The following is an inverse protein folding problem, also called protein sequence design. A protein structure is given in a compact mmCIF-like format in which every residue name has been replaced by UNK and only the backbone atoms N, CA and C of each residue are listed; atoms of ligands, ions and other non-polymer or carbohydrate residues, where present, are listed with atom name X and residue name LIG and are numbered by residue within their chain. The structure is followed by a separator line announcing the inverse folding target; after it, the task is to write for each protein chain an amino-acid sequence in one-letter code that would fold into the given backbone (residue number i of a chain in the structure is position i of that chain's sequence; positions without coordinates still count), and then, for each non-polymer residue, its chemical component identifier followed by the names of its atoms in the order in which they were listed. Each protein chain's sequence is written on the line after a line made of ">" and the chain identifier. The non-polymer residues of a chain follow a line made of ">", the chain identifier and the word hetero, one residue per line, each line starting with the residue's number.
data_IF_916673949719
#
_entry.id   IF_916673949719
#
_cell.length_a   1.000
_cell.length_b   1.000
_cell.length_c   1.000
_cell.angle_alpha   90.00
_cell.angle_beta   90.00
_cell.angle_gamma   90.00
#
_symmetry.space_group_name_H-M   'P 1'
#
loop_
_entity.id
_entity.type
_entity.pdbx_description
1 polymer ?
#
# COMPACT_ATOMS: atom_id res chain seq x y z
N UNK A 1 -59.39 40.01 6.79
CA UNK A 1 -59.07 38.33 6.25
C UNK A 1 -60.25 37.58 5.83
N UNK A 2 -60.19 36.81 4.75
CA UNK A 2 -61.61 36.18 4.30
C UNK A 2 -61.35 34.62 5.18
N UNK A 3 -62.23 34.84 5.88
CA UNK A 3 -62.80 33.09 6.63
C UNK A 3 -62.39 31.95 5.58
N UNK A 4 -61.99 31.88 4.50
CA UNK A 4 -61.53 30.83 3.69
C UNK A 4 -59.97 30.85 3.78
N UNK A 5 -59.06 32.39 4.24
CA UNK A 5 -57.88 31.83 4.65
C UNK A 5 -57.53 31.38 5.79
N UNK A 6 -58.12 31.64 6.68
CA UNK A 6 -58.27 31.37 8.39
C UNK A 6 -58.56 29.86 8.15
N UNK A 7 -59.23 29.06 7.10
CA UNK A 7 -59.66 27.43 7.69
C UNK A 7 -58.57 26.87 6.58
N UNK A 8 -57.91 27.60 5.54
CA UNK A 8 -56.65 26.88 5.35
C UNK A 8 -55.70 26.86 6.37
N UNK A 9 -55.46 27.97 6.71
CA UNK A 9 -53.94 28.36 8.07
C UNK A 9 -54.35 27.13 9.00
N UNK A 10 -55.78 26.67 9.52
CA UNK A 10 -55.89 25.93 10.59
C UNK A 10 -55.68 24.54 9.87
N UNK A 11 -56.24 23.83 8.51
CA UNK A 11 -55.74 22.96 7.84
C UNK A 11 -54.52 22.66 7.27
N UNK A 12 -53.48 23.25 7.40
CA UNK A 12 -51.79 23.34 6.72
C UNK A 12 -51.49 23.48 8.43
N UNK A 13 -51.60 23.66 9.36
CA UNK A 13 -50.93 23.55 10.81
C UNK A 13 -51.41 22.63 11.33
N UNK A 14 -52.54 21.90 11.21
CA UNK A 14 -53.01 20.73 11.31
C UNK A 14 -51.95 19.89 11.05
N UNK A 15 -51.92 19.72 9.28
CA UNK A 15 -51.13 18.45 8.54
C UNK A 15 -49.94 18.71 9.00
N UNK A 16 -49.00 19.95 9.03
CA UNK A 16 -47.53 20.18 9.63
C UNK A 16 -47.23 19.70 10.65
N UNK A 17 -47.97 20.05 11.86
CA UNK A 17 -48.12 19.49 13.19
C UNK A 17 -48.11 17.67 13.54
N UNK A 18 -48.93 17.08 12.61
CA UNK A 18 -49.33 15.66 12.04
C UNK A 18 -48.02 15.60 11.77
N UNK A 19 -47.52 15.73 10.40
CA UNK A 19 -46.26 15.48 9.78
C UNK A 19 -45.31 15.55 10.67
N UNK A 20 -44.77 16.45 11.38
CA UNK A 20 -43.86 16.92 12.96
C UNK A 20 -43.72 15.85 14.13
N UNK A 21 -44.85 15.66 14.35
CA UNK A 21 -45.27 14.38 15.88
C UNK A 21 -44.62 13.17 14.82
N UNK A 22 -45.33 12.41 13.41
CA UNK A 22 -44.46 11.37 12.98
C UNK A 22 -43.46 10.96 12.63
N UNK A 23 -42.89 12.31 12.33
CA UNK A 23 -41.42 12.26 11.69
C UNK A 23 -40.17 11.91 12.97
N UNK A 24 -40.71 12.62 13.91
CA UNK A 24 -39.74 12.85 14.95
C UNK A 24 -39.34 11.73 15.68
N UNK A 25 -40.13 10.95 16.30
CA UNK A 25 -39.79 9.46 16.36
C UNK A 25 -39.02 8.25 15.86
N UNK A 26 -39.33 8.56 14.35
CA UNK A 26 -39.08 7.84 13.28
C UNK A 26 -37.37 8.82 12.94
N UNK A 27 -36.77 9.80 12.80
CA UNK A 27 -35.70 10.42 12.76
C UNK A 27 -34.81 9.51 14.12
N UNK A 28 -35.66 9.72 15.25
CA UNK A 28 -34.58 9.89 15.87
C UNK A 28 -34.49 8.51 16.49
N UNK A 29 -35.11 7.42 15.94
CA UNK A 29 -35.12 5.73 15.94
C UNK A 29 -34.37 5.69 14.93
N UNK A 30 -33.88 6.18 13.75
CA UNK A 30 -33.28 5.56 12.57
C UNK A 30 -31.58 6.52 12.76
N UNK A 31 -31.37 7.67 13.62
CA UNK A 31 -30.51 8.11 14.26
C UNK A 31 -29.82 7.39 15.43
N UNK A 32 -30.30 6.93 16.40
CA UNK A 32 -30.13 5.58 17.38
C UNK A 32 -29.67 4.79 16.60
N UNK A 33 -30.08 3.78 15.20
CA UNK A 33 -30.13 2.75 15.25
C UNK A 33 -28.69 2.44 14.41
N UNK A 34 -27.84 3.96 13.54
CA UNK A 34 -27.57 4.33 12.56
C UNK A 34 -26.05 5.09 13.24
N UNK A 35 -25.55 5.20 14.90
CA UNK A 35 -24.76 5.27 15.45
C UNK A 35 -24.44 4.09 16.35
N UNK A 36 -25.63 3.09 16.32
CA UNK A 36 -25.41 1.77 16.88
C UNK A 36 -24.65 1.11 15.69
N UNK A 37 -24.76 0.95 14.53
CA UNK A 37 -24.31 0.50 13.29
C UNK A 37 -23.14 0.65 13.23
N UNK A 38 -22.56 2.55 13.25
CA UNK A 38 -21.51 2.40 13.03
C UNK A 38 -20.10 2.43 14.18
N UNK A 39 -20.48 2.00 15.56
CA UNK A 39 -19.62 1.55 16.45
C UNK A 39 -19.70 0.16 16.49
N UNK A 40 -20.45 -1.24 15.72
CA UNK A 40 -20.29 -2.56 15.16
C UNK A 40 -19.23 -2.40 14.50
N UNK A 41 -19.27 -1.38 13.47
CA UNK A 41 -18.27 -1.12 12.31
C UNK A 41 -17.55 -0.80 12.94
N UNK A 42 -17.02 -0.13 13.45
CA UNK A 42 -15.96 0.81 13.92
C UNK A 42 -15.39 -0.75 15.01
N UNK A 43 -15.78 -1.32 15.86
CA UNK A 43 -15.52 -2.35 16.80
C UNK A 43 -14.93 -3.67 15.78
N UNK A 44 -15.89 -3.98 14.82
CA UNK A 44 -14.74 -5.24 13.88
C UNK A 44 -13.93 -4.71 13.10
N UNK A 45 -13.63 -3.58 13.27
CA UNK A 45 -12.79 -2.61 12.18
C UNK A 45 -11.52 -3.07 13.05
N UNK A 46 -11.55 -2.88 14.39
CA UNK A 46 -10.45 -2.79 15.73
C UNK A 46 -10.32 -4.42 15.41
N UNK A 47 -11.07 -5.06 15.81
CA UNK A 47 -10.67 -6.80 15.82
C UNK A 47 -10.14 -7.27 14.83
N UNK A 48 -10.80 -6.91 13.23
CA UNK A 48 -10.00 -7.64 12.65
C UNK A 48 -8.48 -7.22 12.45
N UNK A 49 -8.38 -5.88 12.49
CA UNK A 49 -7.04 -5.06 12.61
C UNK A 49 -6.21 -5.75 13.64
N UNK A 50 -6.75 -5.84 14.99
CA UNK A 50 -5.72 -7.18 15.61
C UNK A 50 -5.49 -8.11 15.49
N UNK A 51 -5.89 -8.57 14.22
CA UNK A 51 -5.84 -10.34 13.93
C UNK A 51 -5.33 -10.33 12.71
N UNK A 52 -5.06 -9.14 12.03
CA UNK A 52 -4.02 -8.78 11.04
C UNK A 52 -2.23 -9.03 11.85
N UNK A 53 -1.70 -9.90 10.90
CA UNK A 53 -0.45 -10.06 11.73
C UNK A 53 0.72 -8.76 11.99
N UNK A 54 1.08 -8.55 13.13
CA UNK A 54 1.82 -7.26 13.26
C UNK A 54 3.02 -7.66 11.96
N UNK A 55 2.83 -7.37 11.19
CA UNK A 55 3.12 -6.26 10.03
C UNK A 55 3.61 -4.91 10.44
N UNK A 56 5.04 -4.82 10.61
CA UNK A 56 5.64 -3.06 10.86
C UNK A 56 4.90 -2.59 9.91
N UNK A 57 3.93 -2.11 9.95
CA UNK A 57 3.89 -1.23 9.26
C UNK A 57 4.30 -0.03 9.61
N UNK A 58 6.31 0.35 8.79
CA UNK A 58 6.62 1.18 8.99
C UNK A 58 5.64 1.97 8.31
N UNK A 59 5.77 3.65 8.82
CA UNK A 59 5.15 4.39 8.63
C UNK A 59 6.36 5.15 8.01
N UNK A 60 6.66 4.58 6.59
CA UNK A 60 7.91 5.70 6.25
C UNK A 60 7.52 6.56 5.44
N UNK A 61 6.88 7.53 6.45
CA UNK A 61 6.52 9.01 6.30
C UNK A 61 7.50 10.08 6.62
N UNK A 62 8.61 9.79 6.61
CA UNK A 62 10.03 10.02 6.91
C UNK A 62 10.73 10.32 5.48
N UNK A 63 10.50 11.61 4.93
CA UNK A 63 11.92 11.76 3.99
C UNK A 63 12.93 11.83 3.79
N UNK A 64 13.43 11.18 5.41
CA UNK A 64 14.97 10.86 5.80
C UNK A 64 15.63 9.73 5.46
N UNK A 65 16.62 9.74 5.46
CA UNK A 65 17.60 8.15 4.95
C UNK A 65 17.50 7.15 6.35
N UNK A 66 16.75 6.19 6.18
CA UNK A 66 15.81 4.80 7.61
C UNK A 66 17.26 3.41 7.13
N UNK A 67 17.95 3.43 8.02
CA UNK A 67 18.86 2.05 7.59
C UNK A 67 17.48 0.79 6.84
N UNK A 68 18.05 -0.07 6.21
CA UNK A 68 17.52 -1.33 5.57
C UNK A 68 17.44 -2.28 6.68
N UNK A 69 16.92 -3.20 7.29
CA UNK A 69 17.07 -4.04 8.25
C UNK A 69 17.55 -4.87 7.54
N UNK A 70 18.40 -5.80 8.48
CA UNK A 70 18.83 -6.62 8.31
C UNK A 70 20.58 -6.39 7.44
N UNK A 71 21.03 -5.28 6.91
CA UNK A 71 21.66 -4.74 6.11
C UNK A 71 23.20 -4.57 7.08
N UNK A 72 22.81 -4.75 8.23
CA UNK A 72 23.56 -4.51 9.59
C UNK A 72 24.10 -2.29 9.79
N UNK A 73 23.65 -2.17 9.04
CA UNK A 73 23.69 -0.40 8.76
C UNK A 73 24.28 -0.27 7.78
N UNK A 74 24.62 -1.36 7.17
CA UNK A 74 25.67 -1.10 5.39
C UNK A 74 25.08 -0.17 4.65
N UNK A 75 23.55 -0.12 4.48
CA UNK A 75 22.37 0.32 3.67
C UNK A 75 21.41 1.17 4.71
N UNK A 76 21.21 2.34 3.42
CA UNK A 76 20.44 3.15 3.69
C UNK A 76 18.94 3.43 2.67
N UNK A 77 17.95 3.27 3.42
CA UNK A 77 17.02 3.45 2.18
C UNK A 77 16.39 5.03 2.03
N UNK A 78 15.53 5.64 1.12
CA UNK A 78 15.00 6.68 1.64
C UNK A 78 13.29 6.72 0.46
N UNK A 79 12.67 7.29 0.50
CA UNK A 79 11.33 7.10 -0.08
C UNK A 79 11.79 8.53 -0.99
N UNK A 80 11.91 7.86 -2.82
CA UNK A 80 11.85 9.00 -3.66
C UNK A 80 9.90 9.16 -3.99
N UNK A 81 9.47 8.10 -4.29
CA UNK A 81 7.89 8.91 -4.96
C UNK A 81 7.05 7.65 -4.26
N UNK A 82 6.11 7.86 -3.92
CA UNK A 82 4.81 6.92 -3.79
C UNK A 82 3.92 7.16 -5.06
N UNK A 83 3.25 5.84 -5.57
CA UNK A 83 2.18 5.40 -6.59
C UNK A 83 0.85 5.48 -5.46
N UNK A 84 -0.22 6.28 -6.21
CA UNK A 84 -1.42 6.57 -5.61
C UNK A 84 -1.84 4.83 -5.75
N UNK A 85 -2.40 4.78 -4.61
CA UNK A 85 -2.68 3.22 -4.53
C UNK A 85 -1.94 1.90 -4.88
N UNK A 86 -0.44 2.24 -5.11
CA UNK A 86 0.45 1.37 -5.64
C UNK A 86 1.70 1.33 -4.45
N UNK A 87 2.76 0.42 -4.44
CA UNK A 87 3.75 0.90 -3.98
C UNK A 87 4.65 2.08 -3.80
N UNK A 88 5.64 1.69 -2.90
CA UNK A 88 6.69 3.09 -3.32
C UNK A 88 7.65 2.89 -3.82
N UNK A 89 8.23 3.75 -4.07
CA UNK A 89 9.69 3.67 -4.45
C UNK A 89 10.81 4.35 -3.69
N UNK A 90 12.15 3.65 -3.82
CA UNK A 90 12.96 4.15 -2.93
C UNK A 90 13.87 4.46 -3.54
N UNK A 91 14.95 5.29 -3.51
CA UNK A 91 16.45 5.42 -3.38
C UNK A 91 17.46 4.73 -2.59
N UNK A 92 18.22 3.95 -2.71
CA UNK A 92 18.94 3.56 -1.68
C UNK A 92 20.62 3.61 -1.24
N UNK A 93 20.90 4.04 -0.77
CA UNK A 93 22.69 4.31 -0.81
C UNK A 93 23.19 3.60 0.27
N UNK A 94 24.70 3.68 0.40
CA UNK A 94 25.73 3.23 0.69
C UNK A 94 25.71 4.16 2.43
N UNK A 95 25.89 3.82 3.52
CA UNK A 95 26.22 4.57 4.88
C UNK A 95 27.08 4.82 5.01
N UNK A 96 28.26 4.01 4.17
CA UNK A 96 29.79 4.04 4.68
C UNK A 96 30.45 5.28 3.84
N UNK A 97 29.53 6.17 2.75
CA UNK A 97 30.26 7.67 2.09
C UNK A 97 30.90 7.04 0.86
N UNK A 98 30.84 5.48 0.46
CA UNK A 98 31.29 4.77 -0.44
C UNK A 98 30.04 5.38 -1.95
N UNK A 99 30.07 5.84 -3.05
CA UNK A 99 29.38 5.69 -4.19
C UNK A 99 29.11 4.36 -4.46
N UNK A 100 28.01 4.15 -4.49
CA UNK A 100 27.32 3.17 -4.94
C UNK A 100 26.75 3.02 -6.26
N UNK A 101 27.06 2.10 -6.88
CA UNK A 101 25.78 1.38 -8.33
C UNK A 101 24.22 1.43 -8.14
N UNK A 102 24.19 1.64 -6.55
CA UNK A 102 22.51 1.75 -6.15
C UNK A 102 21.87 3.41 -6.36
N UNK A 103 23.08 4.28 -6.09
CA UNK A 103 22.41 5.48 -6.22
C UNK A 103 21.99 6.15 -7.51
N UNK A 104 22.35 5.20 -8.16
CA UNK A 104 21.95 5.65 -9.89
C UNK A 104 20.54 5.04 -10.46
N UNK A 105 20.16 4.38 -9.42
CA UNK A 105 18.66 3.57 -9.91
C UNK A 105 17.61 3.96 -8.26
N UNK A 106 16.80 3.60 -8.86
CA UNK A 106 15.53 3.31 -7.91
C UNK A 106 14.92 1.98 -7.94
N UNK A 107 14.92 1.88 -6.62
CA UNK A 107 13.93 0.15 -6.10
C UNK A 107 12.63 -0.05 -5.55
N UNK A 108 11.78 -0.70 -5.63
CA UNK A 108 10.59 -1.25 -5.30
C UNK A 108 11.28 -1.66 -3.77
N UNK A 109 10.10 -1.87 -3.07
CA UNK A 109 9.88 -1.70 -1.17
C UNK A 109 10.27 -3.21 -0.99
N UNK A 110 10.41 -4.83 -2.28
CA UNK A 110 10.54 -5.50 -2.05
C UNK A 110 12.04 -6.29 -1.66
N UNK A 111 12.71 -6.13 -0.82
CA UNK A 111 14.15 -6.68 -0.91
C UNK A 111 14.53 -8.12 0.02
N UNK A 112 15.05 -8.88 -0.62
CA UNK A 112 15.40 -10.11 -0.49
C UNK A 112 16.55 -10.38 -0.31
N UNK A 113 17.04 -10.85 1.30
CA UNK A 113 18.69 -11.43 1.14
C UNK A 113 18.89 -12.90 1.11
N UNK A 114 19.89 -13.16 0.73
CA UNK A 114 20.56 -14.14 -0.10
C UNK A 114 22.12 -14.24 0.62
N UNK A 115 22.75 -15.04 0.39
CA UNK A 115 24.06 -15.56 1.06
C UNK A 115 25.06 -14.77 -0.08
N UNK A 116 24.63 -14.88 -1.76
CA UNK A 116 25.27 -13.91 -2.46
C UNK A 116 25.01 -12.54 -2.71
N UNK A 117 24.42 -12.28 -1.77
CA UNK A 117 24.25 -10.70 -1.85
C UNK A 117 22.74 -10.38 -1.98
N UNK A 118 22.25 -9.21 -2.09
CA UNK A 118 20.55 -8.90 -2.36
C UNK A 118 19.85 -8.74 -3.68
N UNK A 119 18.56 -9.20 -3.21
CA UNK A 119 17.76 -9.34 -4.38
C UNK A 119 16.97 -7.93 -4.40
N UNK A 120 17.04 -7.16 -5.52
CA UNK A 120 16.79 -5.75 -5.70
C UNK A 120 15.73 -5.75 -6.75
N UNK A 121 14.30 -4.55 -6.53
CA UNK A 121 13.55 -4.83 -7.60
C UNK A 121 13.60 -3.66 -8.18
N UNK A 122 14.61 -3.48 -9.21
CA UNK A 122 14.91 -2.07 -9.60
C UNK A 122 13.88 -1.75 -11.08
N UNK A 123 13.45 -0.37 -10.27
CA UNK A 123 12.36 0.71 -11.17
C UNK A 123 12.81 1.06 -12.97
N UNK A 124 12.83 0.13 -14.06
CA UNK A 124 12.98 0.97 -14.94
C UNK A 124 12.27 1.96 -15.78
N UNK A 125 10.93 2.68 -14.71
CA UNK A 125 10.22 3.31 -15.26
C UNK A 125 10.11 4.41 -13.54
N UNK A 126 9.46 5.75 -13.46
CA UNK A 126 9.25 6.31 -12.83
C UNK A 126 7.88 6.63 -12.75
N UNK A 127 7.43 6.97 -14.16
CA UNK A 127 6.54 7.24 -14.66
C UNK A 127 5.34 6.51 -14.44
N UNK A 128 3.93 6.87 -13.99
CA UNK A 128 2.69 5.75 -13.70
C UNK A 128 2.15 5.43 -14.80
N UNK A 129 2.39 5.80 -16.07
CA UNK A 129 2.02 5.30 -16.99
C UNK A 129 3.02 3.86 -18.10
N UNK A 130 4.08 3.62 -17.38
CA UNK A 130 4.93 2.96 -17.86
C UNK A 130 5.42 1.96 -16.72
N UNK A 131 4.63 1.84 -15.49
CA UNK A 131 4.96 1.02 -14.74
C UNK A 131 3.56 -0.23 -14.97
N UNK A 132 3.30 -1.20 -14.37
CA UNK A 132 4.69 -2.08 -14.28
C UNK A 132 5.64 -2.43 -14.72
N UNK A 133 7.09 -1.97 -14.86
CA UNK A 133 8.20 -2.68 -15.26
C UNK A 133 9.55 -2.28 -14.25
N UNK A 134 9.63 -3.46 -13.82
CA UNK A 134 11.23 -3.96 -13.11
C UNK A 134 12.04 -4.99 -13.55
N UNK A 135 13.21 -4.86 -13.01
CA UNK A 135 14.19 -5.71 -13.30
C UNK A 135 14.90 -6.17 -11.79
N UNK A 136 14.20 -7.69 -11.66
CA UNK A 136 14.98 -8.28 -10.58
C UNK A 136 16.47 -8.17 -10.66
N UNK A 137 17.14 -7.63 -10.18
CA UNK A 137 18.38 -7.51 -9.93
C UNK A 137 19.20 -8.31 -8.82
N UNK A 138 20.53 -8.76 -8.67
CA UNK A 138 21.01 -8.97 -7.57
C UNK A 138 22.40 -7.84 -7.25
N UNK A 139 22.37 -7.15 -6.18
CA UNK A 139 23.43 -6.56 -6.20
C UNK A 139 24.46 -7.52 -4.77
N UNK A 140 25.97 -7.21 -4.92
CA UNK A 140 26.44 -7.68 -4.59
C UNK A 140 27.58 -6.43 -3.64
N UNK A 141 27.10 -6.50 -2.87
CA UNK A 141 28.01 -5.45 -1.60
C UNK A 141 29.42 -5.47 -1.35
N UNK A 142 30.21 -6.32 -1.78
CA UNK A 142 31.54 -6.86 -1.49
C UNK A 142 31.92 -6.16 -2.64
N UNK A 143 31.55 -6.33 -3.97
CA UNK A 143 31.94 -6.23 -5.33
C UNK A 143 31.49 -4.84 -5.82
N UNK A 144 30.48 -4.27 -5.01
CA UNK A 144 29.54 -3.24 -5.61
C UNK A 144 28.87 -3.22 -6.93
N UNK A 145 28.26 -4.64 -7.56
CA UNK A 145 28.10 -4.95 -8.83
C UNK A 145 26.21 -5.00 -8.41
N UNK A 146 25.70 -4.79 -9.62
CA UNK A 146 24.40 -4.85 -9.91
C UNK A 146 24.02 -5.55 -10.57
N UNK A 147 24.13 -7.06 -11.01
CA UNK A 147 23.50 -7.84 -12.39
C UNK A 147 21.79 -7.64 -11.98
N UNK A 148 21.67 -7.32 -13.63
CA UNK A 148 20.25 -8.25 -13.67
C UNK A 148 19.50 -9.33 -14.23
N UNK A 149 18.96 -9.85 -13.21
CA UNK A 149 18.57 -11.63 -13.50
C UNK A 149 17.46 -11.79 -14.53
N UNK A 150 16.34 -10.79 -14.06
CA UNK A 150 14.91 -10.91 -15.07
C UNK A 150 14.27 -9.85 -14.89
N UNK A 151 13.49 -9.34 -16.02
CA UNK A 151 12.28 -8.74 -15.73
C UNK A 151 11.10 -9.15 -15.87
N UNK A 152 10.05 -8.65 -14.94
CA UNK A 152 9.00 -8.85 -14.62
C UNK A 152 7.91 -7.19 -14.80
N UNK A 153 7.09 -7.44 -15.56
CA UNK A 153 5.68 -6.21 -15.59
C UNK A 153 4.83 -6.85 -14.42
N UNK A 154 5.03 -7.11 -13.39
CA UNK A 154 4.16 -7.05 -12.71
C UNK A 154 4.84 -6.27 -11.17
N UNK A 155 3.86 -6.09 -10.10
CA UNK A 155 4.54 -5.50 -9.21
C UNK A 155 4.14 -6.71 -7.68
N UNK A 156 3.33 -7.51 -8.19
CA UNK A 156 3.37 -8.94 -7.16
C UNK A 156 3.69 -10.12 -7.55
N UNK A 157 5.58 -10.07 -7.60
CA UNK A 157 6.48 -11.29 -7.55
C UNK A 157 6.69 -11.60 -6.64
N UNK A 158 7.15 -12.95 -5.93
CA UNK A 158 7.74 -13.78 -4.73
C UNK A 158 8.97 -14.64 -5.15
N UNK A 159 10.07 -14.80 -4.67
CA UNK A 159 10.82 -15.93 -4.95
C UNK A 159 10.47 -17.33 -4.15
N UNK A 160 10.15 -17.91 -4.80
CA UNK A 160 9.38 -19.37 -4.70
C UNK A 160 10.10 -20.50 -3.90
N UNK A 161 11.32 -20.26 -4.93
CA UNK A 161 12.16 -21.69 -4.44
C UNK A 161 13.79 -21.24 -4.67
N UNK A 162 14.61 -21.71 -3.31
CA UNK A 162 16.12 -21.55 -3.62
C UNK A 162 16.91 -22.79 -3.69
N UNK A 163 17.21 -22.72 -5.09
CA UNK A 163 18.32 -24.09 -4.81
C UNK A 163 19.86 -23.45 -5.15
N UNK A 164 20.72 -23.84 -4.50
CA UNK A 164 22.42 -23.26 -4.89
C UNK A 164 23.11 -23.01 -5.77
N UNK A 165 22.69 -22.61 -7.16
CA UNK A 165 22.64 -22.18 -7.87
C UNK A 165 21.52 -21.43 -9.27
N UNK A 166 20.39 -21.40 -8.90
CA UNK A 166 19.00 -21.38 -9.49
C UNK A 166 17.81 -20.47 -8.20
N UNK A 167 17.45 -19.13 -9.22
CA UNK A 167 16.32 -18.72 -8.25
C UNK A 167 14.66 -18.56 -8.71
N UNK A 168 14.17 -19.47 -8.58
CA UNK A 168 12.90 -19.41 -9.01
C UNK A 168 11.59 -18.20 -8.51
N UNK A 169 11.39 -17.40 -9.49
CA UNK A 169 10.39 -16.63 -9.29
C UNK A 169 9.29 -16.81 -9.79
N UNK A 170 8.01 -16.47 -9.37
CA UNK A 170 6.60 -16.68 -9.79
C UNK A 170 5.89 -15.35 -9.56
N UNK A 171 5.61 -14.62 -10.35
CA UNK A 171 4.41 -13.71 -10.36
C UNK A 171 2.81 -13.72 -10.54
N UNK A 172 1.98 -12.76 -10.48
CA UNK A 172 0.75 -12.97 -10.46
C UNK A 172 0.22 -11.62 -10.64
N UNK A 173 -0.30 -11.03 -12.21
CA UNK A 173 -1.25 -9.59 -11.89
C UNK A 173 -2.41 -10.22 -12.04
N UNK A 174 -3.05 -10.86 -11.48
CA UNK A 174 -5.00 -10.88 -11.23
C UNK A 174 -5.25 -11.56 -12.52
N UNK A 175 -4.33 -11.40 -13.44
CA UNK A 175 -5.06 -11.98 -14.57
C UNK A 175 -4.02 -13.17 -15.47
N UNK A 176 -3.35 -12.69 -14.99
CA UNK A 176 -1.91 -13.74 -16.23
C UNK A 176 -0.77 -13.91 -14.72
N UNK A 177 -0.57 -15.13 -14.89
CA UNK A 177 0.93 -15.85 -13.99
C UNK A 177 2.19 -16.07 -14.88
N UNK A 178 3.14 -15.92 -14.21
CA UNK A 178 4.32 -16.27 -14.95
C UNK A 178 5.30 -17.38 -14.19
N UNK A 179 6.02 -17.74 -14.25
CA UNK A 179 7.78 -18.45 -13.52
C UNK A 179 8.91 -18.35 -14.25
N UNK A 180 9.85 -18.14 -13.55
CA UNK A 180 11.27 -17.93 -14.07
C UNK A 180 12.13 -18.39 -13.57
N UNK A 181 13.27 -19.15 -14.20
CA UNK A 181 13.90 -19.54 -13.20
C UNK A 181 15.35 -18.91 -14.08
N UNK A 182 16.14 -18.45 -13.22
CA UNK A 182 17.54 -17.73 -13.10
C UNK A 182 18.66 -18.42 -12.52
N UNK A 183 19.76 -17.98 -13.50
CA UNK A 183 20.76 -18.96 -12.70
C UNK A 183 21.75 -17.87 -11.88
N UNK A 184 22.29 -18.43 -11.07
CA UNK A 184 23.15 -16.99 -10.28
C UNK A 184 24.73 -17.37 -10.55
#
# INVERSE_FOLDING_TARGET
>A
MSKTRLIFHNIFRFLWNAIFVLSYPIMATFGMIFVGMTYVFSALSRLLASLSPKQEKVKVQNNDWEELPQTKGLLEAKVHKQIMFGPSCFQIRRKDGVPSVLEDHYFGSKIKFIDEGLILEKWNATDSKLLPDFDICLYDPDSDSLTSLTNIKCFDWHLSERKENQLHFKWFDGTQGGEVNVAL
#
